data_IF_363000724997
#
_entry.id   IF_363000724997
#
_cell.length_a   1.000
_cell.length_b   1.000
_cell.length_c   1.000
_cell.angle_alpha   90.00
_cell.angle_beta   90.00
_cell.angle_gamma   90.00
#
_symmetry.space_group_name_H-M   'P 1'
#
loop_
_entity.id
_entity.type
_entity.pdbx_description
1 polymer ?
#
# COMPACT_ATOMS: atom_id res chain seq x y z
N UNK A 1 -15.09 31.26 -10.56
CA UNK A 1 -14.74 32.35 -9.93
C UNK A 1 -14.95 31.97 -8.68
N UNK A 2 -13.62 31.46 -7.89
CA UNK A 2 -13.37 30.68 -6.44
C UNK A 2 -12.74 31.69 -5.94
N UNK A 3 -13.50 31.67 -4.66
CA UNK A 3 -13.33 32.88 -3.39
C UNK A 3 -12.84 31.64 -2.30
N UNK A 4 -11.54 31.57 -2.29
CA UNK A 4 -10.94 30.78 -0.80
C UNK A 4 -11.25 31.49 0.02
N UNK A 5 -11.60 31.45 1.57
CA UNK A 5 -11.65 32.10 2.83
C UNK A 5 -10.84 30.30 3.74
N UNK A 6 -9.41 31.13 3.71
CA UNK A 6 -8.43 29.77 4.67
C UNK A 6 -9.14 30.61 6.04
N UNK A 7 -9.26 29.13 6.52
CA UNK A 7 -9.09 29.18 7.96
C UNK A 7 -8.09 28.58 8.33
N UNK A 8 -6.96 28.31 8.64
CA UNK A 8 -5.84 27.74 10.01
C UNK A 8 -5.80 26.19 9.31
N UNK A 9 -3.92 26.36 9.01
CA UNK A 9 -3.32 25.23 9.29
C UNK A 9 -2.66 23.80 8.84
N UNK A 10 -2.54 23.81 7.02
CA UNK A 10 -1.25 23.58 7.09
C UNK A 10 -1.11 23.60 5.18
N UNK A 11 -0.22 24.73 5.12
CA UNK A 11 -0.46 24.99 3.85
C UNK A 11 1.20 24.85 3.21
N UNK A 12 1.22 23.49 2.72
CA UNK A 12 1.99 23.00 1.46
C UNK A 12 1.76 22.96 0.47
N UNK A 13 1.35 23.75 0.02
CA UNK A 13 0.82 23.51 -2.25
C UNK A 13 1.28 22.41 -2.92
N UNK A 14 0.57 21.31 -2.89
CA UNK A 14 1.16 20.84 -4.80
C UNK A 14 -0.53 20.65 -4.83
N UNK A 15 -0.83 20.98 -5.81
CA UNK A 15 -2.46 21.06 -5.89
C UNK A 15 -2.81 20.11 -7.43
N UNK A 16 -2.99 18.87 -6.60
CA UNK A 16 -4.21 18.02 -7.15
C UNK A 16 -5.04 17.61 -6.23
N UNK A 17 -6.60 17.38 -6.82
CA UNK A 17 -7.37 17.02 -6.71
C UNK A 17 -7.43 16.99 -4.94
N UNK A 18 -8.71 17.19 -4.28
CA UNK A 18 -8.87 17.41 -2.82
C UNK A 18 -9.23 16.11 -1.94
N UNK A 19 -8.96 14.57 -2.88
CA UNK A 19 -9.57 13.41 -2.52
C UNK A 19 -8.44 12.26 -2.81
N UNK A 20 -7.40 13.14 -3.15
CA UNK A 20 -6.35 11.55 -3.71
C UNK A 20 -5.09 11.96 -3.02
N UNK A 21 -4.13 11.20 -2.28
CA UNK A 21 -3.34 11.11 -1.46
C UNK A 21 -2.23 10.26 -1.89
N UNK A 22 -0.89 11.38 -1.95
CA UNK A 22 0.03 10.04 -2.30
C UNK A 22 0.81 9.73 -1.07
N UNK A 23 1.23 8.38 -0.64
CA UNK A 23 1.98 7.72 0.43
C UNK A 23 3.11 6.79 -0.08
N UNK A 24 4.08 6.87 0.14
CA UNK A 24 5.30 5.95 0.72
C UNK A 24 4.99 4.99 1.40
N UNK A 25 5.66 3.50 1.41
CA UNK A 25 5.83 2.61 1.76
C UNK A 25 7.02 1.53 1.72
N UNK A 26 7.95 1.18 2.84
CA UNK A 26 8.59 0.16 2.77
C UNK A 26 7.78 -1.37 2.20
N UNK A 27 8.47 -2.17 1.48
CA UNK A 27 8.31 -3.44 1.18
C UNK A 27 9.92 -3.93 0.80
N UNK A 28 9.39 -5.08 1.69
CA UNK A 28 10.99 -6.18 1.97
C UNK A 28 10.88 -7.80 1.40
N UNK A 29 9.67 -7.97 0.47
CA UNK A 29 9.56 -9.14 0.46
C UNK A 29 9.11 -9.25 -1.55
N UNK A 30 9.66 -10.12 -2.04
CA UNK A 30 9.72 -10.93 -2.82
C UNK A 30 9.28 -12.27 -2.97
N UNK A 31 8.15 -13.35 -3.71
CA UNK A 31 7.73 -14.48 -3.59
C UNK A 31 8.55 -15.15 -4.79
N UNK A 32 9.58 -16.14 -4.60
CA UNK A 32 10.75 -16.27 -5.50
C UNK A 32 9.86 -17.49 -6.36
N UNK A 33 8.15 -17.90 -6.42
CA UNK A 33 7.21 -18.95 -7.04
C UNK A 33 7.43 -18.17 -8.23
N UNK A 34 6.82 -16.81 -8.51
CA UNK A 34 6.47 -16.22 -9.67
C UNK A 34 7.25 -16.20 -10.57
N UNK A 35 8.82 -16.79 -10.73
CA UNK A 35 9.53 -16.72 -12.05
C UNK A 35 8.68 -17.51 -13.17
N UNK A 36 7.69 -17.83 -13.20
CA UNK A 36 6.53 -18.15 -14.76
C UNK A 36 5.58 -17.23 -14.79
N UNK A 37 5.38 -16.60 -14.47
CA UNK A 37 4.25 -15.93 -14.28
C UNK A 37 3.97 -14.34 -14.29
N UNK A 38 4.35 -13.63 -15.79
CA UNK A 38 3.89 -12.14 -15.82
C UNK A 38 4.66 -11.06 -15.91
N UNK A 39 4.43 -9.79 -16.23
CA UNK A 39 5.25 -8.66 -16.49
C UNK A 39 4.82 -7.76 -14.89
N UNK A 40 5.48 -8.43 -14.04
CA UNK A 40 4.81 -7.85 -12.39
C UNK A 40 5.76 -8.26 -11.58
N UNK A 41 5.95 -7.19 -10.58
CA UNK A 41 6.61 -7.84 -9.47
C UNK A 41 5.71 -7.83 -8.26
N UNK A 42 5.35 -8.89 -7.31
CA UNK A 42 4.86 -8.82 -6.00
C UNK A 42 5.24 -8.57 -5.07
N UNK A 43 4.42 -7.52 -4.55
CA UNK A 43 5.07 -7.05 -3.20
C UNK A 43 4.23 -7.32 -2.34
N UNK A 44 5.15 -8.08 -0.82
CA UNK A 44 4.58 -8.28 0.45
C UNK A 44 5.04 -6.75 1.12
N UNK A 45 3.71 -6.51 1.93
CA UNK A 45 3.48 -5.28 2.71
C UNK A 45 3.24 -6.03 4.42
N UNK A 46 3.28 -7.43 4.43
CA UNK A 46 3.21 -8.20 5.62
C UNK A 46 2.21 -7.45 6.85
N UNK A 47 1.15 -7.32 6.17
CA UNK A 47 0.01 -6.20 7.11
C UNK A 47 -0.79 -7.79 7.97
N UNK A 48 -0.80 -7.54 9.39
CA UNK A 48 -0.93 -8.55 10.29
C UNK A 48 -2.51 -8.56 10.18
N UNK A 49 -2.67 -9.73 10.53
CA UNK A 49 -4.61 -10.30 10.52
C UNK A 49 -4.40 -9.68 12.22
N UNK A 50 -5.84 -9.48 12.52
CA UNK A 50 -6.66 -9.17 13.45
C UNK A 50 -6.87 -10.21 14.07
N UNK A 51 -6.14 -10.68 15.61
CA UNK A 51 -6.64 -11.67 16.10
C UNK A 51 -8.11 -12.29 16.27
N UNK A 52 -8.90 -11.15 16.46
CA UNK A 52 -10.37 -10.93 17.03
C UNK A 52 -11.67 -10.97 15.52
N UNK A 53 -10.88 -11.11 14.82
CA UNK A 53 -12.03 -10.83 13.57
C UNK A 53 -12.82 -11.87 13.09
N UNK A 54 -14.33 -11.37 13.41
CA UNK A 54 -15.34 -12.96 12.40
C UNK A 54 -14.97 -12.84 10.89
N UNK A 55 -15.30 -13.99 10.64
CA UNK A 55 -15.71 -14.74 9.19
C UNK A 55 -16.49 -13.21 8.55
N UNK A 56 -17.31 -13.12 9.29
CA UNK A 56 -18.63 -11.82 8.39
C UNK A 56 -17.68 -10.72 7.73
N UNK A 57 -16.78 -10.34 9.00
CA UNK A 57 -16.66 -9.02 8.73
C UNK A 57 -15.41 -9.44 7.33
N UNK A 58 -14.69 -9.85 7.27
CA UNK A 58 -13.95 -10.51 6.33
C UNK A 58 -14.50 -10.58 4.88
N UNK A 59 -15.91 -11.04 4.52
CA UNK A 59 -17.12 -10.80 3.70
C UNK A 59 -17.56 -9.58 3.19
N UNK A 60 -17.32 -8.79 4.74
CA UNK A 60 -17.81 -7.35 4.07
C UNK A 60 -16.99 -6.57 3.65
N UNK A 61 -15.58 -6.55 3.97
CA UNK A 61 -14.22 -6.25 3.35
C UNK A 61 -13.69 -5.29 4.96
N UNK A 62 -12.32 -5.32 4.80
CA UNK A 62 -12.16 -4.38 6.06
C UNK A 62 -11.02 -3.20 5.76
N UNK A 63 -10.73 -2.64 6.57
CA UNK A 63 -9.67 -1.22 6.19
C UNK A 63 -8.93 -1.79 6.82
N UNK A 64 -7.38 -1.32 6.30
CA UNK A 64 -6.28 -0.89 6.68
C UNK A 64 -6.14 0.12 6.98
N UNK A 65 -5.57 0.68 7.68
CA UNK A 65 -5.39 2.33 8.11
C UNK A 65 -4.04 1.87 8.17
N UNK A 66 -3.87 3.45 7.55
CA UNK A 66 -2.50 4.33 7.55
C UNK A 66 -1.87 4.92 8.67
N UNK A 67 -0.57 5.45 9.04
CA UNK A 67 -0.03 6.11 9.72
C UNK A 67 0.90 7.08 9.00
N UNK A 68 1.11 8.23 9.31
CA UNK A 68 1.91 9.00 8.70
C UNK A 68 3.49 8.78 10.09
N UNK A 69 4.70 8.67 9.72
CA UNK A 69 5.86 8.19 10.37
C UNK A 69 6.48 9.33 9.94
N UNK A 70 7.08 9.62 8.73
CA UNK A 70 8.10 10.88 8.37
C UNK A 70 7.30 11.30 7.13
N UNK A 71 7.07 12.58 6.67
CA UNK A 71 6.81 13.32 5.56
C UNK A 71 6.62 12.61 4.21
N UNK A 72 5.85 12.08 4.01
CA UNK A 72 4.68 11.18 3.06
C UNK A 72 4.65 10.01 3.07
N UNK A 73 5.87 9.30 4.33
CA UNK A 73 6.43 7.72 4.62
C UNK A 73 5.45 7.84 5.62
N UNK A 74 4.47 6.18 5.05
CA UNK A 74 3.29 5.76 5.67
C UNK A 74 3.58 4.22 6.45
N UNK A 75 2.91 3.94 6.99
CA UNK A 75 3.15 2.34 7.86
C UNK A 75 1.59 1.85 7.97
N UNK A 76 1.38 0.52 7.67
CA UNK A 76 0.03 0.04 8.17
C UNK A 76 0.19 -0.20 9.42
N UNK A 77 -0.80 0.35 10.37
CA UNK A 77 -1.34 1.04 11.24
C UNK A 77 -2.25 -0.88 12.11
N UNK A 78 -3.15 -0.34 11.55
CA UNK A 78 -4.43 -1.84 12.31
C UNK A 78 -5.38 -1.61 11.29
N UNK A 79 -5.99 -2.97 11.38
CA UNK A 79 -7.15 -3.39 10.22
C UNK A 79 -8.37 -3.22 11.34
N UNK A 80 -9.37 -2.29 10.59
CA UNK A 80 -10.83 -2.52 11.24
C UNK A 80 -12.21 -2.94 10.14
N UNK A 81 -13.22 -3.43 11.10
CA UNK A 81 -14.09 -3.50 10.14
C UNK A 81 -14.98 -2.77 9.79
N UNK A 82 -14.74 -1.87 9.86
CA UNK A 82 -15.62 -0.54 9.50
C UNK A 82 -14.56 0.68 9.24
N UNK A 83 -15.25 1.69 8.45
CA UNK A 83 -14.30 3.03 7.94
C UNK A 83 -14.14 3.97 9.08
N UNK A 84 -13.01 4.42 9.65
CA UNK A 84 -12.89 5.47 10.61
C UNK A 84 -12.78 6.67 10.30
N UNK A 85 -13.87 7.55 10.40
CA UNK A 85 -14.33 9.14 9.82
C UNK A 85 -13.15 9.38 10.04
N UNK A 86 -11.81 9.80 10.35
CA UNK A 86 -10.87 10.73 9.98
C UNK A 86 -9.61 9.75 9.82
N UNK A 87 -9.49 8.94 8.95
CA UNK A 87 -7.93 8.39 8.98
C UNK A 87 -8.20 7.82 7.65
N UNK A 88 -6.87 7.78 7.21
CA UNK A 88 -6.47 7.46 5.79
C UNK A 88 -6.40 5.55 5.87
N UNK A 89 -7.69 5.15 5.38
CA UNK A 89 -7.60 3.60 5.36
C UNK A 89 -7.42 3.16 3.80
N UNK A 90 -7.32 2.11 3.53
CA UNK A 90 -7.36 1.32 2.17
C UNK A 90 -8.73 0.13 2.37
N UNK A 91 -9.59 -0.21 2.11
CA UNK A 91 -10.38 -0.74 1.40
C UNK A 91 -10.11 -2.30 0.67
N UNK A 92 -9.97 -3.61 1.70
CA UNK A 92 -9.60 -4.95 1.51
C UNK A 92 -10.79 -6.03 1.66
N UNK A 93 -10.57 -6.78 1.05
CA UNK A 93 -11.53 -7.94 0.83
C UNK A 93 -10.91 -9.17 0.97
N UNK A 94 -10.20 -9.55 2.06
CA UNK A 94 -9.04 -10.76 2.18
C UNK A 94 -9.64 -12.17 1.84
N UNK A 95 -9.11 -12.87 1.09
CA UNK A 95 -9.26 -14.40 0.70
C UNK A 95 -9.85 -15.19 2.35
N UNK A 96 -10.37 -15.82 2.24
CA UNK A 96 -11.18 -16.58 3.60
C UNK A 96 -9.98 -17.41 3.94
N UNK A 97 -8.69 -17.74 2.99
CA UNK A 97 -8.35 -19.27 3.53
C UNK A 97 -6.77 -18.28 4.52
N UNK A 98 -6.31 -17.10 4.25
CA UNK A 98 -5.43 -16.20 5.13
C UNK A 98 -5.79 -16.25 6.35
N UNK A 99 -4.92 -16.52 7.26
CA UNK A 99 -5.38 -16.14 8.78
C UNK A 99 -4.43 -15.30 9.73
N UNK A 100 -2.99 -15.27 8.93
CA UNK A 100 -2.31 -14.63 9.62
C UNK A 100 -1.74 -13.43 8.92
N UNK A 101 -2.01 -13.11 7.40
CA UNK A 101 -1.74 -12.06 7.29
C UNK A 101 -2.85 -11.42 6.08
N UNK A 102 -3.09 -10.58 5.74
CA UNK A 102 -4.05 -9.67 5.07
C UNK A 102 -3.58 -8.86 3.72
N UNK A 103 -3.50 -9.46 2.50
CA UNK A 103 -2.93 -9.27 1.57
C UNK A 103 -4.06 -8.15 0.50
N UNK A 104 -3.33 -7.43 0.31
CA UNK A 104 -3.56 -6.06 -0.40
C UNK A 104 -3.82 -6.24 -1.57
N UNK A 105 -4.18 -7.60 -2.49
CA UNK A 105 -4.41 -7.82 -3.83
C UNK A 105 -4.89 -6.89 -4.61
N UNK A 106 -5.01 -5.42 -4.89
CA UNK A 106 -5.39 -4.50 -5.58
C UNK A 106 -3.53 -3.92 -5.75
N UNK A 107 -2.71 -4.04 -4.39
CA UNK A 107 -1.71 -3.24 -4.85
C UNK A 107 -0.67 -3.82 -4.33
N UNK A 108 -1.03 -5.51 -4.79
CA UNK A 108 0.09 -6.73 -4.61
C UNK A 108 1.09 -6.56 -5.68
N UNK A 109 0.83 -6.38 -6.45
CA UNK A 109 1.04 -6.66 -8.20
C UNK A 109 1.49 -5.26 -8.97
N UNK A 110 3.54 -4.78 -9.11
CA UNK A 110 3.53 -3.89 -9.49
C UNK A 110 3.88 -4.33 -11.25
N UNK A 111 2.99 -3.68 -11.79
CA UNK A 111 3.22 -4.45 -13.27
C UNK A 111 4.33 -3.31 -14.30
N UNK A 112 5.02 -3.83 -14.93
CA UNK A 112 6.08 -3.67 -15.26
C UNK A 112 6.86 -4.16 -16.11
N UNK A 113 7.61 -3.43 -17.79
CA UNK A 113 7.89 -4.64 -18.50
C UNK A 113 8.85 -5.57 -18.03
N UNK A 114 8.63 -7.22 -18.75
CA UNK A 114 9.94 -8.19 -18.18
C UNK A 114 10.83 -8.18 -17.71
N UNK A 115 11.66 -6.96 -18.88
CA UNK A 115 13.56 -6.78 -18.28
C UNK A 115 13.56 -6.31 -17.50
N UNK A 116 12.13 -4.98 -16.75
CA UNK A 116 12.39 -4.71 -15.43
C UNK A 116 12.12 -4.76 -15.18
N UNK A 117 10.76 -5.66 -14.40
CA UNK A 117 9.90 -6.72 -13.29
C UNK A 117 11.46 -7.49 -13.00
N UNK A 118 12.17 -8.30 -14.21
CA UNK A 118 13.15 -9.16 -13.76
C UNK A 118 14.20 -8.22 -12.53
N UNK A 119 14.55 -7.35 -13.48
CA UNK A 119 15.62 -6.88 -12.58
C UNK A 119 15.09 -6.45 -11.40
N UNK A 120 13.94 -5.43 -11.10
CA UNK A 120 13.60 -5.42 -9.67
C UNK A 120 13.40 -6.58 -9.20
N UNK A 121 12.88 -7.62 -9.44
CA UNK A 121 13.02 -8.74 -8.86
C UNK A 121 14.48 -9.24 -8.01
N UNK A 122 15.29 -9.30 -9.09
CA UNK A 122 16.99 -9.47 -8.78
C UNK A 122 17.26 -9.21 -7.56
N UNK A 123 16.68 -7.64 -7.93
CA UNK A 123 17.27 -6.73 -6.75
C UNK A 123 16.78 -7.01 -5.48
N UNK A 124 15.16 -7.43 -5.45
CA UNK A 124 14.51 -7.71 -3.89
C UNK A 124 14.99 -8.95 -3.65
N UNK A 125 16.00 -10.02 -4.66
CA UNK A 125 16.04 -11.01 -3.70
C UNK A 125 17.10 -10.98 -2.82
N UNK A 126 17.84 -9.80 -3.13
CA UNK A 126 18.83 -9.36 -2.06
C UNK A 126 18.06 -9.26 -0.44
N UNK A 127 18.13 -9.77 0.81
CA UNK A 127 17.46 -9.34 1.89
C UNK A 127 17.63 -8.28 2.35
N UNK A 128 18.92 -7.70 2.15
CA UNK A 128 19.71 -6.09 2.13
C UNK A 128 18.46 -5.28 1.68
N UNK A 129 18.77 -5.18 0.40
CA UNK A 129 17.80 -4.46 -0.23
C UNK A 129 15.76 -4.09 -0.10
N UNK A 130 15.74 -2.99 -0.13
CA UNK A 130 14.52 -2.60 0.20
C UNK A 130 13.71 -1.98 -1.00
N UNK A 131 12.37 -1.75 -1.16
CA UNK A 131 11.54 -1.04 -1.72
C UNK A 131 10.63 -0.13 -1.14
N UNK A 132 11.12 1.29 -1.56
CA UNK A 132 9.61 2.33 -1.38
C UNK A 132 8.62 2.28 -2.94
N UNK A 133 7.55 1.54 -2.13
CA UNK A 133 6.14 1.99 -2.94
C UNK A 133 5.49 3.28 -2.73
N UNK A 134 5.20 4.11 -4.18
CA UNK A 134 4.24 4.84 -4.19
C UNK A 134 2.66 4.48 -4.58
N UNK A 135 1.88 4.71 -3.64
CA UNK A 135 0.75 4.53 -3.53
C UNK A 135 -0.05 5.59 -3.98
N UNK A 136 -1.21 5.90 -4.30
CA UNK A 136 -2.10 6.98 -4.83
C UNK A 136 -3.06 5.91 -4.40
N UNK A 137 -3.91 6.96 -3.40
CA UNK A 137 -5.47 6.31 -2.37
C UNK A 137 -6.58 7.70 -2.77
N UNK A 138 -7.39 6.82 -3.38
CA UNK A 138 -8.39 7.55 -3.28
C UNK A 138 -10.00 6.64 -3.22
N UNK A 139 -10.50 7.59 -2.23
CA UNK A 139 -11.66 6.91 -1.76
C UNK A 139 -11.53 5.11 -1.40
N UNK A 140 -11.11 5.52 -0.62
CA UNK A 140 -10.32 3.81 -0.20
C UNK A 140 -9.90 3.05 -0.96
N UNK A 141 -9.22 2.98 -2.12
CA UNK A 141 -8.64 2.37 -3.20
C UNK A 141 -7.40 2.84 -3.30
N UNK A 142 -6.09 1.56 -3.34
CA UNK A 142 -5.42 2.20 -3.41
C UNK A 142 -4.59 1.59 -4.92
N UNK A 143 -3.82 2.02 -5.25
CA UNK A 143 -3.07 2.30 -6.71
C UNK A 143 -1.73 2.15 -6.59
N UNK A 144 -0.82 1.47 -6.65
CA UNK A 144 1.08 1.77 -7.27
C UNK A 144 0.64 2.41 -8.58
N UNK A 145 1.70 3.71 -8.08
CA UNK A 145 2.06 4.52 -8.70
C UNK A 145 3.83 4.85 -9.42
N UNK A 146 4.11 4.45 -8.32
CA UNK A 146 5.82 4.11 -8.28
C UNK A 146 6.29 2.88 -7.21
N UNK A 147 7.81 3.08 -8.14
CA UNK A 147 8.09 1.36 -6.91
C UNK A 147 10.32 1.85 -7.43
N UNK A 148 10.65 1.67 -6.23
CA UNK A 148 12.18 2.48 -6.25
C UNK A 148 12.54 1.68 -5.42
N UNK A 149 13.43 0.71 -5.66
CA UNK A 149 14.26 -0.12 -5.49
C UNK A 149 15.65 0.31 -4.24
N UNK A 150 15.57 0.63 -3.11
CA UNK A 150 17.04 1.14 -2.18
C UNK A 150 18.07 -0.02 -1.79
N UNK A 151 18.80 0.04 -2.33
CA UNK A 151 20.12 -0.76 -2.58
C UNK A 151 20.90 -0.56 -0.83
N UNK A 152 21.55 -1.64 -0.12
CA UNK A 152 22.24 -0.60 0.78
C UNK A 152 23.57 -0.88 0.60
N UNK A 153 23.64 0.08 1.34
CA UNK A 153 25.31 -0.16 0.97
C UNK A 153 26.03 -0.92 2.17
#
# INVERSE_FOLDING_TARGET
MCVAVCLNWYDVCLGLCPNSLWCSFYTKGYDPRDLLTGDFVRLDYRVKSPQNFRLGDFQKGVFVCLKEVESDLFIFEEVLPKLPKNRLCIKTKPPLYYRDFIPLVEIERYFAPPKEAQTIQDLLANPNNQAIVTLKIFQEKARIVDLKVMKYK
#
